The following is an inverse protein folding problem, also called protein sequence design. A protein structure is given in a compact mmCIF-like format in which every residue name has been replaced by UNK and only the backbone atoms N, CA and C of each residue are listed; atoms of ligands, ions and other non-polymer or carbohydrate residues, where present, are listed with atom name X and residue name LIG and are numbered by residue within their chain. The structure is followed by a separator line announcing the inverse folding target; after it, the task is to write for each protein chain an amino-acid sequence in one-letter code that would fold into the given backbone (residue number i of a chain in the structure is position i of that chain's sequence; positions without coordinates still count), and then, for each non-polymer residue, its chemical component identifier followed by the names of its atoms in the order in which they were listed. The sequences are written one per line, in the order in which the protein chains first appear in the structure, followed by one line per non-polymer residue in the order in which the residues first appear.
data_IF_162884565411
#
_entry.id   IF_162884565411
#
_cell.length_a   1.000
_cell.length_b   1.000
_cell.length_c   1.000
_cell.angle_alpha   90.00
_cell.angle_beta   90.00
_cell.angle_gamma   90.00
#
_symmetry.space_group_name_H-M   'P 1'
#
loop_
_entity.id
_entity.type
_entity.pdbx_description
1 polymer ?
#
# COMPACT_ATOMS: atom_id res chain seq x y z
N UNK A 1 14.08 -16.59 21.43
CA UNK A 1 14.26 -16.22 19.97
C UNK A 1 14.20 -14.86 18.99
N UNK A 2 14.72 -14.06 18.98
CA UNK A 2 14.83 -12.57 18.39
C UNK A 2 14.40 -13.15 16.96
N UNK A 3 13.24 -12.55 16.77
CA UNK A 3 12.65 -12.61 15.19
C UNK A 3 12.99 -11.46 14.83
N UNK A 4 14.59 -11.34 14.19
CA UNK A 4 15.34 -10.62 13.67
C UNK A 4 13.96 -9.20 13.04
N UNK A 5 13.70 -8.15 13.41
CA UNK A 5 13.30 -6.91 13.40
C UNK A 5 13.15 -6.36 11.89
N UNK A 6 12.18 -7.01 11.24
CA UNK A 6 12.38 -6.76 9.58
C UNK A 6 11.12 -6.59 9.49
N UNK A 7 11.22 -5.43 8.69
CA UNK A 7 9.67 -5.00 8.45
C UNK A 7 9.88 -5.43 6.64
N UNK A 8 8.82 -5.45 6.25
CA UNK A 8 8.36 -6.02 4.67
C UNK A 8 7.38 -5.56 3.78
N UNK A 9 7.70 -4.91 3.01
CA UNK A 9 7.49 -4.42 1.82
C UNK A 9 7.05 -5.65 0.80
N UNK A 10 5.74 -5.92 1.04
CA UNK A 10 5.30 -6.80 -0.19
C UNK A 10 4.83 -6.08 -1.62
N UNK A 11 5.54 -6.94 -2.83
CA UNK A 11 5.06 -6.35 -4.21
C UNK A 11 5.18 -6.63 -5.01
N UNK A 12 3.84 -6.81 -6.23
CA UNK A 12 3.39 -7.78 -6.88
C UNK A 12 4.73 -7.74 -8.01
N UNK A 13 5.43 -6.03 -8.51
CA UNK A 13 6.26 -6.08 -9.14
C UNK A 13 6.82 -4.80 -8.85
N UNK A 14 8.08 -4.05 -10.10
CA UNK A 14 8.09 -3.12 -10.18
C UNK A 14 6.93 -2.54 -11.17
N UNK A 15 7.12 -1.16 -11.28
CA UNK A 15 6.35 -0.21 -11.99
C UNK A 15 6.47 -0.30 -13.28
N UNK A 16 6.95 -0.98 -13.93
CA UNK A 16 7.01 -1.49 -15.34
C UNK A 16 6.13 -2.71 -15.93
N UNK A 17 6.48 -3.03 -17.09
CA UNK A 17 5.33 -3.53 -18.46
C UNK A 17 4.35 -4.09 -17.70
N UNK A 18 4.12 -5.79 -17.49
CA UNK A 18 2.62 -5.88 -16.98
C UNK A 18 1.94 -5.64 -15.76
N UNK A 19 3.31 -5.61 -14.64
CA UNK A 19 2.96 -5.08 -13.56
C UNK A 19 1.89 -3.39 -13.53
N UNK A 20 2.71 -2.69 -14.58
CA UNK A 20 2.30 -1.18 -14.66
C UNK A 20 0.78 -1.45 -15.48
N UNK A 21 0.61 -2.51 -16.62
CA UNK A 21 -0.76 -2.57 -16.81
C UNK A 21 -1.76 -3.19 -15.96
N UNK A 22 -1.37 -4.13 -14.85
CA UNK A 22 -2.04 -4.54 -13.99
C UNK A 22 -2.72 -3.43 -13.30
N UNK A 23 -1.38 -2.65 -12.92
CA UNK A 23 -2.39 -1.21 -12.14
C UNK A 23 -3.26 -0.42 -12.70
N UNK A 24 -2.80 -0.06 -13.86
CA UNK A 24 -3.63 0.73 -14.90
C UNK A 24 -5.35 -0.03 -14.71
N UNK A 25 -5.21 -1.41 -14.80
CA UNK A 25 -6.45 -2.07 -15.33
C UNK A 25 -6.98 -2.10 -13.89
N UNK A 26 -6.70 -1.97 -12.92
CA UNK A 26 -7.34 -1.71 -11.75
C UNK A 26 -7.87 -0.25 -11.29
N UNK A 27 -7.00 0.84 -11.60
CA UNK A 27 -7.22 1.60 -11.39
C UNK A 27 -8.34 2.63 -12.14
N UNK A 28 -8.61 1.57 -13.72
CA UNK A 28 -9.66 1.99 -14.65
C UNK A 28 -10.94 1.74 -13.83
N UNK A 29 -11.07 0.93 -12.62
CA UNK A 29 -12.33 0.19 -12.39
C UNK A 29 -12.70 1.13 -10.88
N UNK A 30 -12.02 2.28 -11.23
CA UNK A 30 -11.85 3.15 -10.18
C UNK A 30 -12.29 4.16 -10.90
N UNK A 31 -12.33 4.67 -12.33
CA UNK A 31 -12.79 5.96 -12.80
C UNK A 31 -13.52 5.76 -13.51
N UNK A 32 -14.67 6.68 -14.31
CA UNK A 32 -15.11 6.37 -15.54
C UNK A 32 -14.46 6.91 -16.61
N UNK A 33 -14.18 5.78 -17.16
CA UNK A 33 -13.36 5.63 -18.23
C UNK A 33 -14.29 4.84 -19.03
N UNK A 34 -14.28 4.93 -20.62
CA UNK A 34 -14.08 4.45 -21.53
C UNK A 34 -13.28 3.40 -21.56
N UNK A 35 -13.27 2.34 -21.13
CA UNK A 35 -11.85 1.29 -21.21
C UNK A 35 -12.42 0.29 -21.78
N UNK A 36 -12.26 -1.26 -22.38
CA UNK A 36 -13.23 -2.20 -22.30
C UNK A 36 -12.93 -2.74 -21.45
N UNK A 37 -14.19 -3.83 -20.79
CA UNK A 37 -14.58 -3.81 -19.42
C UNK A 37 -13.82 -5.27 -18.75
N UNK A 38 -13.37 -6.17 -20.49
CA UNK A 38 -12.41 -7.08 -20.11
C UNK A 38 -10.92 -7.10 -19.40
N UNK A 39 -10.33 -5.99 -19.34
CA UNK A 39 -9.14 -5.60 -19.01
C UNK A 39 -9.07 -5.88 -17.25
N UNK A 40 -9.98 -5.32 -17.04
CA UNK A 40 -9.77 -4.48 -15.57
C UNK A 40 -9.86 -6.06 -14.69
N UNK A 41 -11.21 -6.47 -15.06
CA UNK A 41 -11.60 -7.69 -14.28
C UNK A 41 -10.55 -9.28 -14.48
N UNK A 42 -9.92 -9.20 -15.11
CA UNK A 42 -8.29 -9.63 -15.23
C UNK A 42 -7.11 -9.29 -14.49
N UNK A 43 -7.24 -7.93 -14.45
CA UNK A 43 -5.82 -7.57 -13.66
C UNK A 43 -6.60 -8.30 -12.21
N UNK A 44 -7.76 -8.33 -11.66
CA UNK A 44 -7.93 -8.15 -10.14
C UNK A 44 -7.70 -9.59 -10.15
N UNK A 45 -8.29 -10.95 -11.69
CA UNK A 45 -8.13 -12.38 -11.40
C UNK A 45 -6.37 -12.56 -11.26
N UNK A 46 -6.09 -11.63 -12.11
CA UNK A 46 -4.19 -12.32 -11.90
C UNK A 46 -3.69 -11.50 -10.41
N UNK A 47 -4.13 -10.96 -9.62
CA UNK A 47 -3.79 -9.92 -8.24
C UNK A 47 -4.06 -11.62 -7.22
N UNK A 48 -5.60 -11.80 -7.66
CA UNK A 48 -5.78 -12.91 -6.41
C UNK A 48 -5.38 -13.86 -7.09
N UNK A 49 -5.34 -14.79 -8.14
CA UNK A 49 -4.13 -15.47 -8.09
C UNK A 49 -2.72 -16.29 -7.69
N UNK A 50 -2.08 -14.82 -7.83
CA UNK A 50 -0.98 -14.64 -7.31
C UNK A 50 -0.74 -14.43 -6.24
N UNK A 51 -1.32 -13.40 -5.19
CA UNK A 51 -1.35 -13.71 -3.84
C UNK A 51 -2.09 -14.74 -3.14
N UNK A 52 -3.02 -15.77 -3.54
CA UNK A 52 -3.13 -16.55 -2.79
C UNK A 52 -2.15 -17.21 -2.73
N UNK A 53 -1.23 -17.67 -3.10
CA UNK A 53 -0.25 -18.17 -2.49
C UNK A 53 0.90 -17.95 -1.23
N UNK A 54 0.38 -16.91 -1.03
CA UNK A 54 1.00 -16.00 0.16
C UNK A 54 0.61 -15.83 1.47
N UNK A 55 1.10 -16.34 2.45
CA UNK A 55 1.10 -15.96 3.97
C UNK A 55 1.43 -14.67 4.28
N UNK A 56 0.94 -13.78 5.01
CA UNK A 56 0.69 -12.81 5.50
C UNK A 56 0.45 -12.49 7.37
N UNK A 57 1.81 -12.11 7.57
CA UNK A 57 1.06 -12.34 8.98
C UNK A 57 0.53 -10.70 9.93
N UNK A 58 -0.26 -10.56 9.66
CA UNK A 58 -1.22 -9.50 10.02
C UNK A 58 -2.78 -9.83 10.31
N UNK A 59 -3.54 -9.05 11.22
CA UNK A 59 -5.07 -9.21 11.66
C UNK A 59 -5.64 -8.40 10.89
N UNK A 60 -5.45 -7.39 10.37
CA UNK A 60 -6.49 -6.90 9.86
C UNK A 60 -5.68 -5.60 8.29
N UNK A 61 -6.52 -5.79 7.43
CA UNK A 61 -6.07 -4.62 6.27
C UNK A 61 -6.71 -3.15 6.32
N UNK A 62 -5.82 -2.37 6.12
CA UNK A 62 -5.88 -0.79 5.95
C UNK A 62 -5.51 -0.44 4.56
N UNK A 63 -6.09 0.17 3.95
CA UNK A 63 -5.82 0.84 2.90
C UNK A 63 -5.38 2.39 3.01
N UNK A 64 -4.71 2.92 1.88
CA UNK A 64 -4.00 4.48 1.99
C UNK A 64 -5.57 4.97 1.61
N UNK A 65 -6.31 6.11 1.97
CA UNK A 65 -7.13 6.77 1.57
C UNK A 65 -6.72 7.30 0.39
N UNK A 66 -8.07 7.18 -0.84
CA UNK A 66 -7.99 7.86 -2.15
C UNK A 66 -7.67 9.45 -1.36
N UNK A 67 -7.54 10.25 -2.48
CA UNK A 67 -7.47 11.59 -2.61
C UNK A 67 -8.43 12.52 -2.61
N UNK A 68 -9.82 11.96 -2.88
CA UNK A 68 -10.80 12.53 -2.85
C UNK A 68 -12.25 11.96 -1.69
N UNK A 69 -12.06 11.25 -1.28
CA UNK A 69 -12.64 9.81 -0.43
C UNK A 69 -13.40 9.01 -1.67
N UNK A 70 -13.12 9.52 -2.86
CA UNK A 70 -14.04 8.01 -3.42
C UNK A 70 -12.96 6.73 -3.24
N UNK A 71 -13.88 5.44 -3.46
CA UNK A 71 -13.29 3.98 -3.69
C UNK A 71 -12.00 4.13 -4.66
N UNK A 72 -10.75 4.10 -4.42
CA UNK A 72 -9.75 4.12 -4.84
C UNK A 72 -9.02 3.07 -5.12
N UNK A 73 -7.70 2.88 -5.81
CA UNK A 73 -7.41 1.91 -6.88
C UNK A 73 -7.02 0.96 -5.11
N UNK A 74 -6.19 2.00 -4.03
CA UNK A 74 -6.06 1.09 -2.76
C UNK A 74 -7.04 0.16 -2.26
N UNK A 75 -8.30 0.76 -2.09
CA UNK A 75 -9.03 0.21 -1.65
C UNK A 75 -9.76 -0.93 -2.21
N UNK A 76 -9.69 -0.89 -3.96
CA UNK A 76 -10.04 -2.10 -4.64
C UNK A 76 -8.72 -3.26 -4.02
N UNK A 77 -7.55 -2.82 -4.32
CA UNK A 77 -7.00 -3.77 -3.87
C UNK A 77 -6.80 -4.43 -2.94
N UNK A 78 -7.66 -3.77 -1.20
CA UNK A 78 -7.32 -4.03 -0.07
C UNK A 78 -8.41 -5.02 -0.08
N UNK A 79 -9.31 -4.87 -0.91
CA UNK A 79 -10.44 -6.00 -1.18
C UNK A 79 -10.27 -7.28 -1.56
N UNK A 80 -9.85 -7.25 -2.76
CA UNK A 80 -9.02 -8.99 -2.95
C UNK A 80 -8.46 -9.26 -2.22
N UNK A 81 -7.73 -8.33 -1.37
CA UNK A 81 -6.39 -8.89 -0.58
C UNK A 81 -7.36 -9.45 0.92
N UNK A 82 -8.98 -8.87 1.41
CA UNK A 82 -9.56 -9.23 2.55
C UNK A 82 -9.96 -10.70 1.47
N UNK A 83 -10.27 -10.66 0.67
CA UNK A 83 -11.27 -11.84 0.16
C UNK A 83 -10.49 -13.42 0.38
N UNK A 84 -9.27 -12.88 -0.41
CA UNK A 84 -8.11 -13.85 -1.07
C UNK A 84 -7.22 -14.71 0.97
N UNK A 85 -7.10 -13.62 1.43
CA UNK A 85 -6.78 -13.73 2.84
C UNK A 85 -7.51 -14.23 3.85
N UNK A 86 -9.05 -13.75 3.82
CA UNK A 86 -9.79 -13.45 4.69
C UNK A 86 -9.66 -13.30 5.96
N UNK A 87 -8.69 -12.18 5.70
CA UNK A 87 -8.42 -10.87 6.41
C UNK A 87 -9.19 -9.71 7.12
N UNK A 88 -9.74 -9.45 7.78
CA UNK A 88 -10.92 -8.13 7.44
C UNK A 88 -9.84 -7.12 7.47
N UNK A 89 -10.97 -6.28 6.16
CA UNK A 89 -10.40 -5.08 5.73
C UNK A 89 -11.07 -3.83 6.95
N UNK A 90 -10.06 -2.93 7.64
CA UNK A 90 -10.73 -1.61 8.18
C UNK A 90 -9.84 -0.43 7.57
N UNK A 91 -11.10 0.91 7.59
CA UNK A 91 -10.34 1.74 7.15
C UNK A 91 -10.00 2.66 8.32
N UNK A 92 -8.77 2.06 8.66
CA UNK A 92 -7.80 3.61 10.09
C UNK A 92 -7.51 4.82 8.99
N UNK A 93 -7.48 5.10 8.29
CA UNK A 93 -7.33 6.55 7.50
C UNK A 93 -8.19 6.50 6.98
N UNK A 94 -8.36 7.96 6.76
CA UNK A 94 -9.17 8.98 6.34
C UNK A 94 -8.43 10.21 5.60
N UNK A 95 -9.51 10.56 4.75
CA UNK A 95 -8.96 11.83 3.56
C UNK A 95 -9.55 13.10 4.77
N UNK A 96 -9.00 13.88 4.96
CA UNK A 96 -9.38 14.97 5.78
C UNK A 96 -9.79 16.26 4.80
N UNK A 97 -8.83 15.99 3.74
CA UNK A 97 -8.90 17.20 2.88
C UNK A 97 -9.00 17.05 1.65
N UNK A 98 -9.95 17.05 0.30
CA UNK A 98 -9.76 16.74 -0.79
C UNK A 98 -8.68 17.31 -2.05
N UNK A 99 -7.61 16.56 -2.68
CA UNK A 99 -6.68 17.20 -3.14
C UNK A 99 -6.64 16.24 -4.40
N UNK A 100 -6.07 17.19 -5.54
CA UNK A 100 -6.03 16.76 -6.54
C UNK A 100 -4.76 16.03 -6.87
N UNK A 101 -4.85 14.33 -7.72
CA UNK A 101 -3.93 13.65 -7.83
C UNK A 101 -2.57 13.80 -7.70
N UNK A 102 -1.76 13.42 -7.24
CA UNK A 102 -0.31 13.77 -7.35
C UNK A 102 0.43 13.12 -8.66
N UNK A 103 -0.17 12.69 -9.44
CA UNK A 103 -0.44 12.35 -11.08
C UNK A 103 -0.18 13.93 -11.22
N UNK A 104 -1.00 14.89 -11.57
CA UNK A 104 -1.36 15.87 -12.50
C UNK A 104 -0.22 17.29 -11.83
N UNK A 105 0.06 17.15 -10.69
CA UNK A 105 0.54 18.37 -10.37
C UNK A 105 2.41 18.04 -10.52
N UNK A 106 2.76 19.55 -10.92
CA UNK A 106 4.36 19.85 -11.54
C UNK A 106 4.65 19.64 -10.25
N UNK A 107 4.99 19.57 -8.76
CA UNK A 107 5.33 19.19 -7.64
C UNK A 107 4.68 17.99 -7.37
N UNK A 108 5.75 16.99 -6.70
CA UNK A 108 4.92 16.00 -5.98
C UNK A 108 5.13 16.73 -4.47
N UNK A 109 3.85 15.97 -3.88
CA UNK A 109 3.73 16.38 -2.33
C UNK A 109 4.82 15.86 -1.58
N UNK A 110 5.09 16.29 -0.62
CA UNK A 110 5.81 15.58 0.61
C UNK A 110 4.89 14.74 1.53
N UNK A 111 6.06 14.30 2.06
CA UNK A 111 5.54 13.51 3.87
C UNK A 111 4.57 14.36 4.80
N UNK A 112 5.07 15.57 4.66
CA UNK A 112 3.92 16.82 5.62
C UNK A 112 2.83 17.49 4.75
N UNK A 113 2.67 17.21 3.24
CA UNK A 113 1.55 17.45 2.90
C UNK A 113 0.44 16.20 2.89
N UNK A 114 1.08 14.74 2.62
CA UNK A 114 0.23 13.71 3.16
C UNK A 114 -0.33 14.31 4.52
N UNK A 115 0.43 13.64 5.41
CA UNK A 115 0.10 14.03 6.96
C UNK A 115 -1.12 14.91 7.10
N UNK A 116 -0.86 16.26 7.01
CA UNK A 116 -1.92 17.03 6.27
C UNK A 116 -3.47 16.98 5.45
N UNK A 117 -3.16 16.14 4.92
CA UNK A 117 -4.87 15.62 4.53
C UNK A 117 -5.36 14.49 4.88
N UNK A 118 -4.30 13.45 5.32
CA UNK A 118 -5.23 12.03 6.32
C UNK A 118 -5.56 12.88 7.53
N UNK A 119 -6.20 11.90 8.21
CA UNK A 119 -6.80 11.56 9.47
C UNK A 119 -6.78 10.17 9.70
N UNK A 120 -6.69 9.75 11.20
CA UNK A 120 -6.48 8.46 11.46
C UNK A 120 -8.18 8.55 11.92
N UNK A 121 -8.73 7.44 11.89
CA UNK A 121 -9.97 6.55 12.43
C UNK A 121 -9.77 5.74 13.81
N UNK A 122 -10.08 6.57 14.37
CA UNK A 122 -9.42 5.83 15.93
C UNK A 122 -10.40 4.42 16.62
N UNK A 123 -9.56 3.49 16.86
CA UNK A 123 -10.26 2.09 16.38
C UNK A 123 -9.47 1.68 17.62
N UNK A 124 -9.78 1.98 19.06
CA UNK A 124 -9.49 1.32 20.53
C UNK A 124 -9.12 -0.06 20.50
N UNK A 125 -9.96 -1.23 20.35
CA UNK A 125 -10.33 -2.22 20.37
C UNK A 125 -9.21 -2.84 19.07
N UNK A 126 -8.34 -2.16 17.92
CA UNK A 126 -7.64 -2.47 17.04
C UNK A 126 -5.88 -2.06 17.63
N UNK A 127 -5.45 -1.38 18.51
CA UNK A 127 -4.35 -1.13 18.63
C UNK A 127 -3.57 -1.91 18.82
N UNK A 128 -4.02 -3.25 19.45
CA UNK A 128 -3.14 -4.46 19.50
C UNK A 128 -2.97 -5.50 18.35
N UNK A 129 -3.43 -5.26 17.22
CA UNK A 129 -4.06 -5.87 15.66
C UNK A 129 -2.69 -5.70 15.25
N UNK A 130 -2.05 -6.32 14.18
CA UNK A 130 -1.06 -6.12 13.25
C UNK A 130 -1.81 -5.72 12.03
N UNK A 131 -1.43 -4.14 11.37
CA UNK A 131 -1.85 -3.78 10.69
C UNK A 131 -0.91 -4.17 9.13
N UNK A 132 -1.69 -4.66 8.01
CA UNK A 132 -1.39 -4.54 6.62
C UNK A 132 -1.76 -3.06 6.01
N UNK A 133 -0.56 -2.46 6.07
CA UNK A 133 -0.96 -1.51 4.97
C UNK A 133 -1.05 -1.49 3.85
N UNK A 134 -1.72 -1.20 3.03
CA UNK A 134 -2.42 -1.41 1.59
C UNK A 134 -2.57 0.24 0.52
N UNK A 135 -1.21 0.13 -0.60
CA UNK A 135 -1.80 1.17 -1.01
C UNK A 135 -1.64 0.79 -2.92
N UNK A 136 -1.59 1.55 -3.56
CA UNK A 136 -1.74 0.64 -5.58
C UNK A 136 -0.01 1.12 -5.70
N UNK A 137 0.46 1.64 -6.00
CA UNK A 137 1.71 2.32 -5.92
C UNK A 137 2.98 3.07 -4.91
N UNK A 138 3.65 2.58 -4.94
CA UNK A 138 4.75 2.75 -4.19
C UNK A 138 5.54 3.85 -5.13
N UNK A 139 5.03 5.44 -5.28
CA UNK A 139 6.32 6.04 -5.96
C UNK A 139 7.44 6.35 -5.18
N UNK A 140 7.48 7.05 -4.27
CA UNK A 140 8.23 8.34 -3.56
C UNK A 140 8.33 7.12 -2.37
N UNK A 141 7.47 6.71 -1.84
CA UNK A 141 6.93 6.29 -0.48
C UNK A 141 6.85 7.28 0.19
N UNK A 142 6.55 8.78 0.09
CA UNK A 142 5.60 9.62 0.57
C UNK A 142 4.38 9.47 1.50
N UNK A 143 3.63 9.47 0.70
CA UNK A 143 2.72 9.20 1.19
C UNK A 143 2.20 7.39 2.14
N UNK A 144 3.03 6.38 2.32
CA UNK A 144 3.32 5.56 2.65
C UNK A 144 3.80 5.65 4.14
N UNK A 145 4.95 7.35 4.00
CA UNK A 145 5.47 7.12 5.27
C UNK A 145 4.69 8.41 5.89
N UNK A 146 4.15 9.04 5.24
CA UNK A 146 2.96 10.30 6.13
C UNK A 146 1.77 9.04 7.06
N UNK A 147 1.29 7.72 5.72
CA UNK A 147 0.39 6.84 6.90
C UNK A 147 1.15 5.88 7.91
N UNK A 148 2.32 5.55 7.81
CA UNK A 148 2.98 5.04 9.37
C UNK A 148 3.09 5.78 9.90
N UNK A 149 3.26 7.11 9.57
CA UNK A 149 3.67 7.78 10.75
C UNK A 149 2.41 8.38 11.76
N UNK A 150 1.55 8.21 11.07
CA UNK A 150 -0.27 8.74 11.65
C UNK A 150 -0.58 7.25 12.48
N UNK A 151 -0.07 6.56 11.71
CA UNK A 151 -0.34 5.04 12.50
C UNK A 151 0.16 4.74 13.86
N UNK A 152 1.77 4.76 13.58
CA UNK A 152 2.55 4.73 14.95
C UNK A 152 2.35 5.57 15.88
N UNK A 153 2.34 6.70 15.72
CA UNK A 153 1.79 7.82 16.53
C UNK A 153 0.73 7.68 17.41
N UNK A 154 -0.62 7.08 16.52
CA UNK A 154 -1.82 6.77 17.22
C UNK A 154 -1.87 5.32 18.01
N UNK A 155 -0.47 4.44 18.10
CA UNK A 155 -0.18 3.52 18.54
C UNK A 155 -0.81 1.95 18.11
N UNK A 156 -1.30 2.43 16.67
CA UNK A 156 -1.34 1.39 16.06
C UNK A 156 0.10 0.48 15.66
N UNK A 157 0.18 -1.05 15.54
CA UNK A 157 0.92 -1.65 15.18
C UNK A 157 1.27 -2.34 13.47
N UNK A 158 1.70 -1.25 12.61
CA UNK A 158 2.21 -1.78 11.33
C UNK A 158 3.05 -3.00 11.27
N UNK A 159 2.63 -3.80 10.34
CA UNK A 159 3.51 -5.33 10.49
C UNK A 159 4.28 -4.79 9.19
N UNK A 160 3.77 -4.82 8.47
CA UNK A 160 4.44 -4.68 6.93
C UNK A 160 3.33 -3.91 5.61
N UNK A 161 3.65 -3.88 4.46
CA UNK A 161 2.90 -3.04 3.55
C UNK A 161 2.98 -4.22 2.54
N UNK A 162 1.94 -3.79 1.80
CA UNK A 162 1.38 -4.43 0.61
C UNK A 162 1.13 -3.23 -0.52
N UNK A 163 1.77 -3.37 -1.54
CA UNK A 163 1.33 -2.83 -2.71
C UNK A 163 1.27 -3.53 -4.21
N UNK A 164 0.52 -2.79 -5.53
CA UNK A 164 0.35 -3.63 -6.76
C UNK A 164 2.00 -3.27 -7.30
N UNK A 165 2.63 -1.94 -7.31
CA UNK A 165 4.01 -1.53 -7.63
C UNK A 165 4.85 -1.10 -7.08
N UNK A 166 6.19 -0.77 -6.86
CA UNK A 166 7.09 -0.04 -6.47
C UNK A 166 8.23 0.73 -7.51
N UNK A 167 7.77 1.90 -7.71
CA UNK A 167 8.72 2.57 -8.75
C UNK A 167 10.05 2.78 -8.15
N UNK A 168 10.90 1.62 -8.82
CA UNK A 168 12.35 1.81 -7.94
C UNK A 168 13.09 3.19 -8.54
N UNK A 169 12.57 3.94 -9.59
CA UNK A 169 13.59 5.19 -9.51
C UNK A 169 13.45 6.13 -9.08
N UNK A 170 12.23 5.87 -8.12
CA UNK A 170 11.59 7.21 -7.39
C UNK A 170 11.86 6.78 -5.95
N UNK A 171 11.85 5.70 -5.71
CA UNK A 171 11.31 4.89 -4.35
C UNK A 171 12.91 5.18 -3.35
N UNK A 172 12.13 5.94 -2.25
CA UNK A 172 12.74 6.44 -0.99
C UNK A 172 13.11 5.57 0.15
N UNK A 173 13.64 4.37 0.33
CA UNK A 173 13.80 3.37 1.27
C UNK A 173 13.90 4.13 2.66
N UNK A 174 14.53 4.95 2.68
CA UNK A 174 15.28 6.20 3.97
C UNK A 174 14.02 6.64 4.59
N UNK A 175 12.98 7.11 4.04
CA UNK A 175 11.81 7.72 4.01
C UNK A 175 10.71 6.59 5.15
N UNK A 176 10.42 5.25 4.45
CA UNK A 176 9.92 4.27 5.54
C UNK A 176 10.92 3.57 6.87
N UNK A 177 11.97 3.77 6.39
CA UNK A 177 13.44 3.60 7.45
C UNK A 177 13.30 4.50 8.46
N UNK A 178 12.89 5.67 8.69
CA UNK A 178 12.75 6.91 9.38
C UNK A 178 11.58 6.66 10.55
N UNK A 179 10.80 6.45 9.98
CA UNK A 179 9.30 5.68 10.52
C UNK A 179 9.37 5.10 11.59
N UNK A 180 9.91 3.28 11.55
CA UNK A 180 9.92 1.94 11.76
C UNK A 180 11.22 2.01 12.12
N UNK A 181 12.24 2.51 12.10
CA UNK A 181 13.39 1.88 12.38
C UNK A 181 13.96 0.64 12.33
N UNK A 182 13.48 -0.35 11.32
CA UNK A 182 13.82 -2.05 11.43
C UNK A 182 15.41 -1.85 11.82
N UNK A 183 15.71 -3.12 11.62
CA UNK A 183 17.13 -3.74 11.56
C UNK A 183 17.37 -3.89 9.59
N UNK A 184 15.92 -4.46 9.57
CA UNK A 184 16.05 -5.02 8.30
C UNK A 184 15.01 -4.47 7.45
N UNK A 185 15.08 -3.65 5.98
CA UNK A 185 13.89 -3.33 5.18
C UNK A 185 13.98 -4.65 4.39
N UNK A 186 13.22 -5.91 3.98
CA UNK A 186 13.01 -6.13 2.58
C UNK A 186 11.88 -5.86 1.97
N UNK A 187 12.46 -6.02 0.71
CA UNK A 187 11.34 -5.99 -0.26
C UNK A 187 10.74 -7.12 -1.19
N UNK A 188 9.97 -7.91 -1.28
CA UNK A 188 9.49 -8.57 -1.67
C UNK A 188 9.05 -8.61 -2.80
N UNK A 189 9.21 -8.78 -4.34
CA UNK A 189 8.75 -8.56 -5.15
C UNK A 189 7.88 -10.31 -6.10
N UNK A 190 6.78 -10.50 -6.07
CA UNK A 190 6.00 -11.74 -6.20
C UNK A 190 6.38 -12.18 -7.61
N UNK A 191 6.08 -11.23 -8.86
CA UNK A 191 5.78 -11.69 -9.93
C UNK A 191 7.12 -12.14 -10.74
N UNK A 192 8.27 -11.75 -9.77
CA UNK A 192 9.08 -12.20 -10.28
C UNK A 192 10.09 -13.06 -9.28
N UNK A 193 9.86 -13.64 -8.32
CA UNK A 193 9.86 -14.23 -7.22
C UNK A 193 11.81 -13.21 -6.81
N UNK A 194 11.48 -12.05 -6.89
CA UNK A 194 13.00 -11.55 -6.48
C UNK A 194 12.84 -10.75 -5.02
N UNK A 195 13.62 -10.73 -3.97
CA UNK A 195 13.92 -10.18 -3.03
C UNK A 195 15.04 -9.25 -3.37
N UNK A 196 14.74 -8.00 -2.44
CA UNK A 196 15.83 -7.16 -2.14
C UNK A 196 15.61 -6.78 -0.81
N UNK A 197 16.83 -6.87 0.14
CA UNK A 197 17.25 -7.17 1.26
C UNK A 197 18.45 -5.78 1.62
N UNK A 198 17.59 -4.39 2.13
CA UNK A 198 18.01 -3.34 2.63
C UNK A 198 18.67 -3.98 4.06
N UNK A 199 20.00 -3.56 4.43
CA UNK A 199 20.40 -3.72 5.45
C UNK A 199 21.14 -2.16 6.01
N UNK A 200 20.69 -1.70 7.24
CA UNK A 200 22.16 -1.10 7.57
C UNK A 200 23.49 -1.23 7.71
#
# INVERSE_FOLDING_TARGET
MDVDNTFEIIALGNHWGDIRSIERGIRSLTRPVNVDYFYPLLSLKIVNGIYSNISVNCDIISPVPSHDNSIGPAQLFANVLSDVWNIPRVDLLSRKIKQKSAHYSIKRPGVEDHKRTMGVNIHLDLLKKKVLLVDNVIATGSTIAAALELLINNGYHVANICCISIDEQLFRPDLIRSMIKPKVLRIRYIYKEEEILLRK
#
